data_IF_325210466552
#
_entry.id   IF_325210466552
#
_cell.length_a   1.000
_cell.length_b   1.000
_cell.length_c   1.000
_cell.angle_alpha   90.00
_cell.angle_beta   90.00
_cell.angle_gamma   90.00
#
_symmetry.space_group_name_H-M   'P 1'
#
loop_
_entity.id
_entity.type
_entity.pdbx_description
1 polymer ?
#
# COMPACT_ATOMS: atom_id res chain seq x y z
N UNK A 1 -52.67 -31.34 34.46
CA UNK A 1 -53.27 -30.41 33.83
C UNK A 1 -52.63 -28.87 34.11
N UNK A 2 -52.18 -27.84 33.60
CA UNK A 2 -51.21 -26.84 33.64
C UNK A 2 -49.98 -27.04 33.46
N UNK A 3 -49.39 -26.53 32.31
CA UNK A 3 -48.29 -26.66 31.69
C UNK A 3 -47.38 -25.29 32.11
N UNK A 4 -46.14 -25.50 32.62
CA UNK A 4 -45.05 -24.53 32.96
C UNK A 4 -44.47 -24.26 31.60
N UNK A 5 -44.53 -22.92 30.59
CA UNK A 5 -44.32 -22.35 29.95
C UNK A 5 -43.14 -21.62 30.37
N UNK A 6 -41.55 -22.00 30.00
CA UNK A 6 -40.53 -21.36 30.25
C UNK A 6 -40.82 -20.16 28.77
N UNK A 7 -40.94 -19.02 29.64
CA UNK A 7 -40.67 -18.08 28.62
C UNK A 7 -39.19 -17.59 28.24
N UNK A 8 -38.65 -18.18 27.59
CA UNK A 8 -36.96 -17.76 26.93
C UNK A 8 -36.69 -16.59 26.30
N UNK A 9 -36.45 -15.49 26.64
CA UNK A 9 -36.22 -13.89 26.07
C UNK A 9 -34.77 -14.70 25.34
N UNK A 10 -34.62 -13.96 24.10
CA UNK A 10 -33.60 -14.21 23.33
C UNK A 10 -32.72 -12.84 23.36
N UNK A 11 -31.86 -12.96 24.28
CA UNK A 11 -30.80 -12.22 24.58
C UNK A 11 -29.95 -11.80 22.84
N UNK A 12 -30.85 -10.33 22.91
CA UNK A 12 -30.57 -9.74 21.49
C UNK A 12 -28.60 -9.30 21.71
N UNK A 13 -27.77 -9.83 21.01
CA UNK A 13 -26.31 -9.39 20.86
C UNK A 13 -26.37 -8.38 19.98
N UNK A 14 -26.35 -7.39 20.69
CA UNK A 14 -26.03 -6.03 20.12
C UNK A 14 -24.47 -6.23 19.69
N UNK A 15 -23.93 -6.52 18.50
CA UNK A 15 -22.70 -6.51 18.37
C UNK A 15 -22.70 -5.14 17.86
N UNK A 16 -21.44 -4.88 18.68
CA UNK A 16 -21.11 -3.34 18.27
C UNK A 16 -20.43 -3.13 17.24
N UNK A 17 -20.90 -3.12 15.85
CA UNK A 17 -20.55 -2.58 14.73
C UNK A 17 -19.33 -0.85 15.20
N UNK A 18 -18.13 -1.09 15.15
CA UNK A 18 -17.84 -0.13 15.25
C UNK A 18 -17.84 0.49 13.82
N UNK A 19 -18.50 1.38 13.94
CA UNK A 19 -18.53 2.34 11.85
C UNK A 19 -17.17 2.43 11.76
N UNK A 20 -16.46 2.30 11.01
CA UNK A 20 -15.43 2.65 10.60
C UNK A 20 -15.30 3.89 9.18
N UNK A 21 -16.46 5.09 9.85
CA UNK A 21 -16.40 6.12 9.08
C UNK A 21 -15.12 7.14 8.69
N UNK A 22 -15.43 6.80 7.14
CA UNK A 22 -13.95 7.74 6.78
C UNK A 22 -14.30 9.36 7.00
N UNK A 23 -13.76 10.26 8.24
CA UNK A 23 -13.31 11.50 8.49
C UNK A 23 -12.12 11.72 7.72
N UNK A 24 -11.68 11.54 7.04
CA UNK A 24 -10.34 12.49 6.59
C UNK A 24 -11.21 13.63 5.88
N UNK A 25 -10.68 14.60 6.73
CA UNK A 25 -10.49 15.84 7.17
C UNK A 25 -9.33 16.55 7.21
N UNK A 26 -8.34 16.30 6.66
CA UNK A 26 -7.36 17.02 7.35
C UNK A 26 -7.83 18.80 7.52
N UNK A 27 -8.22 19.33 8.34
CA UNK A 27 -8.69 20.45 8.23
C UNK A 27 -7.03 20.78 9.07
N UNK A 28 -6.70 21.31 8.76
CA UNK A 28 -5.01 21.92 8.61
C UNK A 28 -4.60 21.98 10.09
N UNK A 29 -3.23 20.50 10.04
CA UNK A 29 -2.65 20.24 11.44
C UNK A 29 -1.48 21.10 11.25
N UNK A 30 -1.52 22.09 12.37
CA UNK A 30 -0.55 22.90 12.77
C UNK A 30 0.68 22.15 12.22
N UNK A 31 0.83 20.83 12.61
CA UNK A 31 2.10 20.43 12.70
C UNK A 31 2.91 20.15 11.04
N UNK A 32 3.86 20.79 10.68
CA UNK A 32 4.88 21.10 9.23
C UNK A 32 5.17 20.09 9.09
N UNK A 33 4.73 19.14 7.72
CA UNK A 33 5.95 18.30 7.23
C UNK A 33 6.82 18.77 6.25
N UNK A 34 7.79 17.69 6.35
CA UNK A 34 9.32 17.95 5.94
C UNK A 34 9.27 17.09 4.70
N UNK A 35 9.36 17.32 3.77
CA UNK A 35 9.95 17.33 2.07
C UNK A 35 10.72 17.96 1.21
N UNK A 36 12.25 16.64 1.66
CA UNK A 36 13.32 16.95 1.99
C UNK A 36 14.46 16.32 0.30
N UNK A 37 14.76 17.38 -0.46
CA UNK A 37 15.50 17.13 -1.60
C UNK A 37 17.54 16.96 -0.72
N UNK A 38 17.40 15.39 -1.45
CA UNK A 38 18.92 15.26 -0.40
C UNK A 38 20.10 15.57 -1.51
N UNK A 39 20.94 16.41 -1.09
CA UNK A 39 22.19 16.19 -2.17
C UNK A 39 21.76 17.57 -2.88
N UNK A 40 20.58 18.56 -3.13
CA UNK A 40 20.52 19.95 -3.68
C UNK A 40 20.85 20.71 -2.80
N UNK A 41 21.69 21.73 -3.64
CA UNK A 41 22.04 22.79 -3.25
C UNK A 41 20.92 24.05 -3.33
N UNK A 42 19.55 23.54 -4.11
CA UNK A 42 18.78 24.53 -4.12
C UNK A 42 17.62 24.69 -3.12
N UNK A 43 17.42 26.19 -2.54
CA UNK A 43 15.95 25.71 -1.78
C UNK A 43 14.37 26.02 -2.59
N UNK A 44 13.62 25.20 -2.38
CA UNK A 44 12.47 25.43 -3.06
C UNK A 44 12.34 25.35 -4.28
N UNK A 45 12.78 23.87 -4.54
CA UNK A 45 12.93 23.23 -6.02
C UNK A 45 11.68 22.89 -5.76
N UNK A 46 11.09 22.59 -7.55
CA UNK A 46 9.56 21.95 -7.60
C UNK A 46 9.40 20.89 -8.42
N UNK A 47 8.68 19.78 -7.99
CA UNK A 47 8.60 18.75 -8.74
C UNK A 47 7.67 18.70 -9.79
N UNK A 48 7.26 18.10 -10.69
CA UNK A 48 6.21 17.61 -11.45
C UNK A 48 4.98 18.18 -11.21
N UNK A 49 4.64 17.72 -10.19
CA UNK A 49 3.72 17.60 -8.99
C UNK A 49 3.45 18.84 -8.75
N UNK A 50 3.95 19.68 -9.01
CA UNK A 50 4.03 21.43 -8.08
C UNK A 50 4.26 21.41 -6.92
N UNK A 51 5.16 19.90 -5.72
CA UNK A 51 5.53 19.88 -4.96
C UNK A 51 6.58 20.75 -4.44
N UNK A 52 7.17 21.57 -3.37
CA UNK A 52 8.19 22.03 -2.71
C UNK A 52 9.00 21.39 -2.00
N UNK A 53 10.17 20.95 -2.39
CA UNK A 53 11.41 20.45 -1.76
C UNK A 53 12.11 21.66 -0.97
N UNK A 54 12.81 21.00 0.12
CA UNK A 54 13.64 21.86 0.56
C UNK A 54 15.12 21.20 0.87
N UNK A 55 16.29 21.60 0.66
CA UNK A 55 17.75 21.24 1.30
C UNK A 55 17.47 20.65 2.32
N UNK A 56 18.70 19.18 2.16
CA UNK A 56 18.53 18.52 3.46
C UNK A 56 19.73 18.97 4.48
N UNK A 57 20.57 19.92 4.13
CA UNK A 57 21.64 20.12 5.00
C UNK A 57 21.33 20.73 6.43
N UNK A 58 20.33 21.07 6.69
CA UNK A 58 19.81 21.88 7.98
C UNK A 58 19.15 20.43 9.15
N UNK A 59 18.83 19.37 8.43
CA UNK A 59 18.62 18.67 8.80
C UNK A 59 19.40 17.13 8.81
N UNK A 60 20.52 17.32 8.70
CA UNK A 60 21.50 16.47 9.04
C UNK A 60 22.51 16.67 10.45
N UNK A 61 22.61 15.65 10.95
CA UNK A 61 23.13 15.78 12.32
C UNK A 61 24.66 16.24 12.20
N UNK A 62 25.87 15.59 11.24
CA UNK A 62 26.84 16.07 10.85
C UNK A 62 27.08 15.99 8.96
N UNK A 63 27.70 16.19 8.48
CA UNK A 63 27.99 16.20 7.04
C UNK A 63 29.66 15.58 6.53
N UNK A 64 30.44 15.20 7.88
CA UNK A 64 31.75 15.29 7.73
C UNK A 64 32.18 13.73 6.78
N UNK A 65 31.35 12.75 7.20
CA UNK A 65 31.18 11.83 6.28
C UNK A 65 30.08 11.34 4.77
N UNK A 66 29.92 12.75 4.17
CA UNK A 66 28.97 12.88 3.07
C UNK A 66 29.31 13.86 2.09
N UNK A 67 29.07 12.81 0.79
CA UNK A 67 29.24 13.49 -0.41
C UNK A 67 27.42 13.84 -1.05
N UNK A 68 27.49 15.03 -1.84
CA UNK A 68 26.71 14.98 -2.96
C UNK A 68 26.80 14.68 -4.43
N UNK A 69 25.78 14.75 -5.18
CA UNK A 69 26.26 14.24 -6.78
C UNK A 69 24.74 13.59 -6.98
N UNK A 70 25.10 14.83 -8.75
CA UNK A 70 24.31 14.34 -9.42
C UNK A 70 23.79 13.39 -10.33
N UNK A 71 22.82 12.71 -10.81
CA UNK A 71 22.53 11.46 -11.40
C UNK A 71 23.56 11.98 -13.34
N UNK A 72 24.60 11.18 -13.71
CA UNK A 72 24.76 11.36 -15.17
C UNK A 72 23.62 11.33 -16.23
N UNK A 73 22.99 10.13 -15.50
CA UNK A 73 21.78 10.03 -16.53
C UNK A 73 20.55 10.31 -16.03
N UNK A 74 19.16 10.85 -16.58
CA UNK A 74 18.27 10.70 -16.26
C UNK A 74 17.49 10.02 -17.17
N UNK A 75 16.76 9.24 -16.29
CA UNK A 75 15.55 7.52 -17.36
C UNK A 75 14.61 8.29 -17.41
N UNK A 76 13.68 8.56 -18.81
CA UNK A 76 12.77 8.75 -19.45
C UNK A 76 11.66 8.81 -18.57
N UNK A 77 11.57 7.63 -17.55
CA UNK A 77 10.35 6.64 -16.54
C UNK A 77 9.95 7.71 -15.39
N UNK A 78 11.55 8.35 -15.74
CA UNK A 78 11.29 9.77 -13.99
C UNK A 78 10.07 10.87 -14.26
N UNK A 79 9.01 10.59 -13.32
CA UNK A 79 8.64 11.72 -13.48
C UNK A 79 8.54 13.41 -13.63
N UNK A 80 10.13 13.74 -13.05
CA UNK A 80 10.67 15.34 -12.85
C UNK A 80 12.12 14.44 -12.37
N UNK A 81 12.79 15.86 -12.40
CA UNK A 81 14.57 15.63 -11.92
C UNK A 81 14.43 15.66 -10.66
N UNK A 82 13.41 16.28 -9.87
CA UNK A 82 13.60 16.76 -8.37
C UNK A 82 12.63 15.86 -7.69
N UNK A 83 12.89 14.97 -6.52
CA UNK A 83 14.24 14.99 -5.84
C UNK A 83 15.17 13.75 -6.44
N UNK A 84 14.67 13.00 -7.83
CA UNK A 84 15.31 11.74 -8.76
C UNK A 84 16.47 12.09 -9.04
N UNK A 85 17.27 13.43 -9.09
CA UNK A 85 18.52 13.32 -9.79
C UNK A 85 20.04 13.95 -8.68
N UNK A 86 18.95 14.45 -7.72
CA UNK A 86 20.25 14.53 -6.82
C UNK A 86 20.16 13.33 -5.71
N UNK A 87 21.21 13.44 -5.14
CA UNK A 87 22.12 12.25 -4.07
C UNK A 87 22.39 13.10 -3.11
N UNK A 88 22.58 12.25 -1.45
CA UNK A 88 22.99 12.45 -0.86
C UNK A 88 23.74 11.08 -0.59
N UNK A 89 25.05 10.97 -0.65
CA UNK A 89 26.02 9.78 -0.58
C UNK A 89 26.66 9.47 1.21
N UNK A 90 26.81 9.07 1.85
CA UNK A 90 26.95 8.54 3.42
C UNK A 90 28.11 7.35 2.69
N UNK A 91 29.57 7.57 3.15
CA UNK A 91 30.18 6.69 4.18
C UNK A 91 30.69 6.03 5.25
N UNK A 92 29.94 6.43 6.00
CA UNK A 92 29.76 6.29 7.75
C UNK A 92 28.26 6.09 8.11
N UNK A 93 27.72 5.85 9.16
CA UNK A 93 26.72 6.35 10.14
C UNK A 93 26.64 7.82 9.56
N UNK A 94 25.42 7.96 9.25
CA UNK A 94 25.07 9.48 9.26
C UNK A 94 23.75 9.65 9.55
N UNK A 95 23.37 10.87 10.34
CA UNK A 95 21.35 10.87 10.57
C UNK A 95 21.20 12.08 10.28
N UNK A 96 19.76 11.86 10.21
CA UNK A 96 18.83 12.88 9.90
C UNK A 96 17.62 13.16 11.10
N UNK A 97 17.76 14.37 11.57
CA UNK A 97 16.63 15.03 12.78
C UNK A 97 15.91 15.43 12.31
N UNK A 98 14.58 15.16 12.78
CA UNK A 98 13.27 15.81 12.53
C UNK A 98 12.38 16.38 13.74
N UNK A 99 12.26 17.49 14.16
CA UNK A 99 11.44 17.67 14.82
C UNK A 99 9.96 17.38 14.50
N UNK A 100 8.74 16.86 15.03
CA UNK A 100 8.12 16.05 15.35
C UNK A 100 7.01 16.23 16.33
N UNK A 101 5.96 16.21 15.84
CA UNK A 101 4.74 15.60 16.81
C UNK A 101 4.53 14.79 17.61
N UNK A 102 4.94 14.60 19.13
CA UNK A 102 5.19 13.41 19.98
C UNK A 102 3.89 12.23 19.96
N UNK A 103 2.86 13.28 19.46
CA UNK A 103 1.67 12.26 20.08
C UNK A 103 0.83 11.86 18.27
N UNK A 104 1.29 12.45 17.28
CA UNK A 104 0.92 11.98 16.22
C UNK A 104 2.27 10.83 15.27
N UNK A 105 1.38 10.28 14.74
CA UNK A 105 1.67 8.56 13.78
C UNK A 105 2.74 9.68 12.70
N UNK A 106 3.67 8.83 12.31
CA UNK A 106 4.38 9.59 10.75
C UNK A 106 4.01 8.63 9.78
N UNK A 107 4.08 9.28 8.90
CA UNK A 107 4.51 8.94 7.42
C UNK A 107 5.68 8.92 7.22
N UNK A 108 6.75 7.83 6.84
CA UNK A 108 8.27 8.33 6.51
C UNK A 108 8.01 7.40 5.43
N UNK A 109 8.41 8.90 4.22
CA UNK A 109 9.26 7.94 2.90
C UNK A 109 10.85 8.09 2.56
N UNK A 110 11.07 7.21 1.67
CA UNK A 110 12.55 6.99 1.42
C UNK A 110 12.52 7.16 -0.25
N UNK A 111 12.92 8.09 -1.20
CA UNK A 111 13.20 7.85 -2.75
C UNK A 111 14.90 7.13 -2.04
N UNK A 112 14.75 6.34 -2.75
CA UNK A 112 16.54 5.51 -2.81
C UNK A 112 16.40 4.51 -4.82
N UNK A 113 17.22 5.33 -5.25
CA UNK A 113 17.96 5.09 -6.60
C UNK A 113 18.83 4.22 -5.98
N UNK A 114 19.45 3.42 -6.88
CA UNK A 114 20.52 1.91 -6.80
C UNK A 114 21.59 1.63 -5.69
N UNK A 115 21.44 1.28 -4.37
CA UNK A 115 22.74 0.81 -3.42
C UNK A 115 22.32 1.07 -1.86
N UNK A 116 23.39 0.46 -1.14
CA UNK A 116 22.41 -0.38 0.28
C UNK A 116 23.22 0.26 2.06
N UNK A 117 21.72 0.05 2.53
CA UNK A 117 21.41 -0.54 3.90
C UNK A 117 22.03 0.81 5.25
N UNK A 118 21.10 0.28 6.77
CA UNK A 118 21.74 0.81 8.28
C UNK A 118 21.65 -0.53 9.59
N UNK A 119 22.03 -0.12 10.42
CA UNK A 119 21.35 -0.64 11.62
C UNK A 119 21.67 0.53 13.35
N UNK A 120 21.04 1.06 13.84
CA UNK A 120 20.17 0.01 14.87
C UNK A 120 19.11 0.94 15.38
N UNK A 121 17.68 0.82 15.68
CA UNK A 121 16.17 1.41 16.27
C UNK A 121 15.47 0.70 15.31
N UNK A 122 13.82 1.04 14.95
CA UNK A 122 12.94 0.33 14.56
C UNK A 122 13.71 -0.02 12.73
N UNK A 123 13.69 -1.33 12.42
CA UNK A 123 14.42 -1.18 11.19
C UNK A 123 13.66 -1.27 10.47
N UNK A 124 14.04 -0.32 9.28
CA UNK A 124 12.73 -0.03 7.88
C UNK A 124 13.34 -0.98 6.85
N UNK A 125 14.95 -0.83 6.55
CA UNK A 125 15.25 -1.70 5.56
C UNK A 125 16.67 -2.06 5.95
N UNK A 126 16.54 -3.98 5.58
CA UNK A 126 17.57 -4.43 5.74
C UNK A 126 18.17 -5.42 4.86
N UNK A 127 19.65 -5.04 4.38
CA UNK A 127 20.34 -5.93 3.31
C UNK A 127 19.84 -4.93 1.73
N UNK A 128 19.10 -3.73 1.88
CA UNK A 128 18.14 -3.40 0.97
C UNK A 128 19.18 -3.24 0.02
N UNK A 129 18.86 -3.42 -1.55
CA UNK A 129 19.61 -3.24 -2.51
C UNK A 129 18.66 -2.55 -3.38
N UNK A 130 18.60 -1.07 -3.65
CA UNK A 130 17.52 -0.62 -4.47
C UNK A 130 18.14 -0.65 -5.91
N UNK A 131 19.24 -1.17 -6.30
CA UNK A 131 20.28 -1.30 -7.47
C UNK A 131 18.92 -2.83 -7.85
N UNK A 132 19.51 -4.00 -7.07
CA UNK A 132 18.65 -4.86 -7.21
C UNK A 132 17.05 -5.51 -7.84
N UNK A 133 16.46 -4.62 -6.61
CA UNK A 133 14.94 -4.48 -6.29
C UNK A 133 14.46 -3.52 -7.66
N UNK A 134 14.85 -2.48 -7.86
CA UNK A 134 14.45 -1.59 -9.06
C UNK A 134 14.80 -2.68 -10.71
N UNK A 135 15.96 -3.90 -10.38
CA UNK A 135 15.89 -4.41 -11.41
C UNK A 135 14.19 -5.28 -11.56
N UNK A 136 14.44 -5.90 -10.32
CA UNK A 136 13.23 -7.19 -9.98
C UNK A 136 12.05 -6.92 -10.59
N UNK A 137 11.54 -5.32 -10.42
CA UNK A 137 10.95 -4.75 -10.43
C UNK A 137 10.22 -3.94 -11.56
N UNK A 138 11.50 -3.69 -12.83
CA UNK A 138 11.68 -3.23 -14.07
C UNK A 138 10.64 -1.63 -13.42
N UNK A 139 11.90 -0.98 -12.99
CA UNK A 139 11.18 0.54 -12.16
C UNK A 139 13.05 1.00 -12.30
N UNK A 140 12.96 2.46 -12.43
CA UNK A 140 14.22 2.90 -12.82
C UNK A 140 13.75 4.01 -10.87
N UNK A 141 13.11 4.06 -9.92
CA UNK A 141 13.59 4.26 -9.18
C UNK A 141 12.63 3.59 -8.05
N UNK A 142 12.83 3.97 -6.35
CA UNK A 142 12.10 2.78 -5.27
C UNK A 142 11.60 3.92 -4.59
N UNK A 143 10.28 3.90 -3.62
CA UNK A 143 9.85 4.46 -3.03
C UNK A 143 9.72 3.10 -2.03
N UNK A 144 9.74 3.74 -0.98
CA UNK A 144 9.56 2.99 0.45
C UNK A 144 9.12 3.90 1.36
N UNK A 145 7.53 3.64 1.77
CA UNK A 145 6.71 4.59 2.82
C UNK A 145 6.35 3.71 3.74
N UNK A 146 6.95 4.15 4.87
CA UNK A 146 6.42 3.51 6.40
C UNK A 146 5.52 4.57 7.17
N UNK A 147 4.19 3.68 8.22
CA UNK A 147 3.55 4.65 9.18
C UNK A 147 4.87 3.88 10.27
N UNK A 148 5.31 5.00 10.91
CA UNK A 148 5.86 4.47 12.54
C UNK A 148 5.05 5.43 13.69
N UNK A 149 5.11 4.16 14.80
CA UNK A 149 4.21 4.85 15.67
C UNK A 149 5.00 6.54 16.32
N UNK A 150 4.03 7.00 17.00
CA UNK A 150 4.46 8.06 17.90
C UNK A 150 5.63 8.38 18.68
N UNK A 151 6.85 9.24 18.48
CA UNK A 151 7.74 9.16 18.40
C UNK A 151 8.10 10.72 19.51
N UNK A 152 7.45 9.83 21.20
CA UNK A 152 7.34 10.48 22.26
C UNK A 152 8.46 11.67 22.69
N UNK A 153 10.05 11.69 22.31
CA UNK A 153 11.09 12.80 22.15
C UNK A 153 10.83 13.79 21.29
N UNK A 154 9.79 13.38 20.52
CA UNK A 154 9.33 14.85 19.80
C UNK A 154 10.30 14.91 18.49
N UNK A 155 11.32 14.32 18.77
CA UNK A 155 12.48 14.31 17.89
C UNK A 155 12.90 12.98 17.15
N UNK A 156 12.64 12.69 15.71
CA UNK A 156 12.60 11.55 14.97
C UNK A 156 14.64 11.60 13.92
N UNK A 157 14.92 10.78 14.65
CA UNK A 157 16.49 10.08 14.28
C UNK A 157 16.47 9.32 13.06
N UNK A 158 16.49 9.59 11.56
CA UNK A 158 16.89 8.56 10.52
C UNK A 158 17.93 8.43 10.61
N UNK A 159 18.62 7.17 11.07
CA UNK A 159 20.15 7.04 10.66
C UNK A 159 20.43 6.33 9.33
N UNK A 160 21.59 6.37 8.15
CA UNK A 160 22.28 5.40 7.09
C UNK A 160 23.64 5.01 7.36
N UNK A 161 23.78 3.93 7.97
CA UNK A 161 24.49 2.61 7.86
C UNK A 161 25.04 2.58 6.99
N UNK A 162 26.29 2.57 6.24
CA UNK A 162 27.15 1.45 5.29
C UNK A 162 27.43 0.00 5.60
N UNK A 163 27.20 -0.77 4.72
CA UNK A 163 27.50 -2.61 5.00
C UNK A 163 29.27 -2.67 5.30
N UNK A 164 28.87 -3.05 6.52
CA UNK A 164 30.92 -3.60 6.70
C UNK A 164 30.93 -4.58 6.04
N UNK A 165 30.14 -5.42 5.47
CA UNK A 165 30.53 -7.15 4.97
C UNK A 165 31.18 -6.75 3.50
N UNK A 166 30.94 -5.87 3.13
CA UNK A 166 31.83 -5.47 1.51
C UNK A 166 33.01 -4.67 1.88
N UNK A 167 33.93 -4.76 1.33
CA UNK A 167 34.95 -3.12 0.76
C UNK A 167 33.97 -2.13 0.35
N UNK A 168 34.15 -0.93 0.13
CA UNK A 168 33.80 0.37 -0.61
C UNK A 168 32.21 0.51 -0.69
N UNK A 169 31.68 -0.33 0.40
CA UNK A 169 30.14 0.54 0.66
C UNK A 169 29.78 1.71 1.16
N UNK A 170 28.93 1.84 0.69
CA UNK A 170 27.89 3.58 0.59
C UNK A 170 26.74 3.54 1.47
N UNK A 171 26.15 4.07 1.61
CA UNK A 171 24.78 4.30 1.72
C UNK A 171 24.21 5.73 1.06
N UNK A 172 23.32 5.81 0.71
CA UNK A 172 22.55 7.22 0.61
C UNK A 172 20.54 7.13 0.17
N UNK A 173 20.55 8.60 -0.33
CA UNK A 173 19.61 8.78 -0.18
C UNK A 173 18.55 10.19 -1.33
N UNK A 174 17.90 9.80 -2.09
CA UNK A 174 17.74 11.24 -3.37
C UNK A 174 16.17 11.80 -2.13
N UNK A 175 15.52 11.24 -1.70
CA UNK A 175 15.06 12.45 -1.24
C UNK A 175 13.79 11.62 0.77
N UNK A 176 13.68 12.56 1.12
CA UNK A 176 13.04 12.16 2.76
C UNK A 176 12.06 12.68 3.04
N UNK A 177 10.59 12.19 3.19
CA UNK A 177 9.74 12.92 3.83
C UNK A 177 8.93 12.36 4.80
N UNK A 178 8.59 13.27 6.10
CA UNK A 178 8.57 13.05 7.18
C UNK A 178 6.96 14.15 7.07
N UNK A 179 5.65 12.70 7.49
CA UNK A 179 4.62 13.39 6.69
C UNK A 179 3.80 13.02 8.26
N UNK A 180 3.33 14.23 9.33
CA UNK A 180 2.52 13.80 10.29
C UNK A 180 1.24 13.20 9.93
N UNK A 181 0.71 12.34 10.53
CA UNK A 181 -0.69 11.85 10.17
C UNK A 181 -1.45 11.53 11.99
N UNK A 182 -2.84 11.30 11.64
CA UNK A 182 -4.01 11.03 12.50
C UNK A 182 -3.60 9.69 12.69
N UNK A 183 -3.89 8.81 13.64
CA UNK A 183 -3.60 7.46 13.97
C UNK A 183 -5.07 7.22 13.34
N UNK A 184 -4.90 6.25 11.96
CA UNK A 184 -5.32 5.33 11.33
C UNK A 184 -6.19 3.92 11.38
N UNK A 185 -4.99 3.34 12.25
CA UNK A 185 -5.05 1.83 12.53
C UNK A 185 -5.54 1.24 13.70
N UNK A 186 -5.89 0.34 13.53
CA UNK A 186 -7.04 -0.52 14.54
C UNK A 186 -6.37 -1.72 14.94
N UNK A 187 -6.52 -2.30 16.40
CA UNK A 187 -6.21 -3.82 16.28
C UNK A 187 -7.20 -4.14 15.24
N UNK A 188 -6.46 -5.43 14.59
CA UNK A 188 -6.88 -6.27 13.06
C UNK A 188 -7.49 -7.48 14.05
N UNK A 189 -8.40 -8.62 13.10
CA UNK A 189 -8.47 -10.01 13.15
C UNK A 189 -7.66 -10.80 12.68
N UNK A 190 -6.72 -11.48 13.10
CA UNK A 190 -6.29 -12.63 12.48
C UNK A 190 -6.44 -13.92 11.53
N UNK A 191 -6.76 -14.19 10.34
CA UNK A 191 -7.38 -15.04 9.86
C UNK A 191 -7.36 -16.01 10.26
N UNK A 192 -8.02 -17.32 9.94
CA UNK A 192 -7.32 -18.61 10.91
C UNK A 192 -7.44 -18.78 12.12
N UNK A 193 -7.73 -17.66 12.88
CA UNK A 193 -7.54 -18.02 14.49
C UNK A 193 -8.58 -17.11 15.24
N UNK A 194 -9.93 -17.65 15.55
CA UNK A 194 -10.73 -17.41 16.04
C UNK A 194 -10.38 -16.23 17.54
N UNK A 195 -10.81 -15.37 17.27
CA UNK A 195 -10.58 -14.36 19.04
C UNK A 195 -9.30 -13.84 18.75
N UNK A 196 -8.40 -14.09 17.96
CA UNK A 196 -7.18 -13.21 17.90
C UNK A 196 -7.17 -11.78 17.13
N UNK A 197 -6.00 -11.28 17.54
CA UNK A 197 -6.07 -9.71 17.05
C UNK A 197 -4.54 -9.33 17.39
N UNK A 198 -4.29 -8.60 16.20
CA UNK A 198 -2.83 -8.29 15.54
C UNK A 198 -2.65 -6.82 16.13
N UNK A 199 -2.18 -6.48 17.21
CA UNK A 199 -1.91 -4.47 17.81
C UNK A 199 -1.10 -3.81 16.97
N UNK A 200 -2.23 -3.65 15.56
CA UNK A 200 -1.63 -2.36 14.56
C UNK A 200 -1.32 -1.41 14.85
N UNK A 201 -2.40 -0.90 16.08
CA UNK A 201 -2.26 0.83 16.55
C UNK A 201 -0.56 1.19 16.96
N UNK A 202 -0.54 0.08 17.83
CA UNK A 202 0.93 0.14 18.49
C UNK A 202 2.20 -0.58 17.44
N UNK A 203 2.01 -1.00 16.57
CA UNK A 203 2.68 -1.44 15.16
C UNK A 203 3.18 -0.58 14.52
N UNK A 204 4.22 -0.18 14.04
CA UNK A 204 5.30 -0.37 12.76
C UNK A 204 4.69 -0.20 11.64
N UNK A 205 4.43 0.36 10.48
CA UNK A 205 4.14 -0.33 8.81
C UNK A 205 4.58 -0.43 8.16
N UNK A 206 5.05 -0.77 7.03
CA UNK A 206 5.87 -0.51 5.58
C UNK A 206 4.71 -1.16 4.64
N UNK A 207 3.79 0.43 3.96
CA UNK A 207 2.81 0.23 2.55
C UNK A 207 3.94 -0.70 1.93
N UNK A 208 3.12 -1.73 1.36
CA UNK A 208 3.57 -2.82 0.03
C UNK A 208 2.90 -2.30 -1.15
N UNK A 209 1.60 -2.07 -1.03
CA UNK A 209 0.76 -1.95 -1.85
C UNK A 209 -0.78 -0.83 -1.80
N UNK A 210 -0.74 0.00 -2.65
CA UNK A 210 -1.63 1.06 -2.63
C UNK A 210 -2.68 1.18 -3.43
N UNK A 211 -3.73 0.89 -4.00
CA UNK A 211 -4.82 0.43 -5.38
C UNK A 211 -5.90 1.35 -5.38
N UNK A 212 -6.10 2.06 -6.15
CA UNK A 212 -7.40 2.52 -6.64
C UNK A 212 -8.11 1.27 -7.53
N UNK A 213 -8.72 0.36 -7.13
CA UNK A 213 -9.76 -0.37 -7.70
C UNK A 213 -10.53 -0.23 -8.58
N UNK A 214 -10.25 -0.67 -9.91
CA UNK A 214 -11.07 0.02 -11.16
C UNK A 214 -11.54 1.26 -11.16
N UNK A 215 -9.90 2.39 -10.96
CA UNK A 215 -10.20 3.47 -11.30
C UNK A 215 -8.37 3.39 -11.67
N UNK A 216 -8.63 4.91 -11.57
CA UNK A 216 -7.11 5.51 -12.64
C UNK A 216 -6.39 5.57 -11.62
N UNK A 217 -5.17 5.89 -11.95
CA UNK A 217 -4.14 6.61 -10.86
C UNK A 217 -4.45 7.67 -10.37
N UNK A 218 -4.03 7.52 -8.96
CA UNK A 218 -4.07 9.06 -8.40
C UNK A 218 -3.03 9.59 -7.76
N UNK A 219 -2.66 10.63 -8.58
CA UNK A 219 -0.84 11.11 -7.75
C UNK A 219 -1.18 11.66 -6.40
N UNK A 220 0.03 12.11 -5.82
CA UNK A 220 -0.24 12.38 -4.52
C UNK A 220 -0.75 13.93 -4.23
N UNK A 221 -0.43 14.99 -5.26
CA UNK A 221 -1.24 15.85 -5.66
C UNK A 221 -2.90 15.90 -4.81
N UNK A 222 -3.18 14.72 -5.61
CA UNK A 222 -4.89 14.72 -5.51
C UNK A 222 -5.12 14.03 -4.21
N UNK A 223 -4.07 13.51 -3.46
CA UNK A 223 -4.58 12.43 -2.05
C UNK A 223 -5.36 13.89 -1.15
N UNK A 224 -6.19 12.99 -0.11
CA UNK A 224 -6.69 13.29 0.91
C UNK A 224 -5.53 14.45 1.96
N UNK A 225 -4.43 14.71 1.63
CA UNK A 225 -3.69 15.79 2.33
C UNK A 225 -2.69 14.83 3.27
N UNK A 226 -2.50 13.72 3.06
CA UNK A 226 -1.22 13.24 3.45
C UNK A 226 -0.71 12.43 2.35
N UNK A 227 -0.13 13.36 1.02
CA UNK A 227 0.29 12.88 -0.27
C UNK A 227 0.97 11.56 -1.20
N UNK A 228 -0.37 10.64 -0.33
CA UNK A 228 -0.04 9.45 -0.74
C UNK A 228 -0.56 8.86 -1.96
N UNK A 229 0.47 8.36 -2.93
CA UNK A 229 -0.12 7.63 -4.37
C UNK A 229 -0.89 6.59 -4.37
N UNK A 230 -1.96 6.42 -5.08
CA UNK A 230 -2.68 5.30 -5.32
C UNK A 230 -2.56 4.68 -6.81
N UNK A 231 -2.22 3.41 -7.20
CA UNK A 231 -2.18 2.83 -8.51
C UNK A 231 -3.42 1.96 -9.29
N UNK A 232 -3.32 2.25 -10.10
CA UNK A 232 -3.99 1.09 -10.91
C UNK A 232 -4.38 -0.40 -10.55
N UNK A 233 -4.89 -0.74 -10.11
CA UNK A 233 -5.06 -2.63 -9.85
C UNK A 233 -4.78 -3.55 -10.79
N UNK A 234 -5.23 -3.14 -11.81
CA UNK A 234 -5.07 -3.87 -13.35
C UNK A 234 -3.75 -4.86 -13.84
N UNK A 235 -2.15 -4.82 -13.09
CA UNK A 235 -1.23 -5.04 -13.11
C UNK A 235 -1.44 -7.22 -12.08
N UNK A 236 -2.00 -6.47 -11.10
CA UNK A 236 -2.45 -7.68 -9.71
C UNK A 236 -3.33 -8.41 -10.38
N UNK A 237 -4.41 -8.55 -11.22
CA UNK A 237 -5.16 -9.48 -11.26
C UNK A 237 -4.65 -10.49 -11.97
N UNK A 238 -5.16 -11.76 -11.18
CA UNK A 238 -5.13 -12.93 -11.79
C UNK A 238 -6.04 -13.16 -12.98
N UNK A 239 -5.90 -13.64 -14.41
CA UNK A 239 -6.35 -14.10 -15.30
C UNK A 239 -6.91 -12.72 -15.99
N UNK A 240 -7.21 -13.55 -16.86
CA UNK A 240 -8.33 -12.55 -17.96
C UNK A 240 -9.66 -12.13 -17.86
N UNK A 241 -10.02 -12.49 -16.57
CA UNK A 241 -11.20 -12.03 -15.83
C UNK A 241 -10.85 -10.42 -15.55
N UNK A 242 -10.76 -9.93 -16.35
CA UNK A 242 -10.50 -8.12 -16.00
C UNK A 242 -12.05 -8.18 -15.85
N UNK A 243 -12.61 -7.10 -14.24
CA UNK A 243 -13.78 -6.73 -13.92
C UNK A 243 -13.88 -5.74 -14.64
N UNK A 244 -15.45 -5.28 -15.41
CA UNK A 244 -15.94 -3.90 -15.82
C UNK A 244 -15.49 -3.17 -14.83
N UNK A 245 -14.49 -2.22 -15.22
CA UNK A 245 -14.53 -0.85 -14.22
C UNK A 245 -15.66 -0.31 -15.06
N UNK A 246 -16.43 0.39 -14.07
CA UNK A 246 -17.55 1.00 -14.32
C UNK A 246 -16.81 3.04 -14.81
N UNK A 247 -17.49 3.57 -15.86
CA UNK A 247 -17.24 4.92 -16.08
C UNK A 247 -18.04 6.21 -16.46
N UNK A 248 -17.96 6.69 -15.76
CA UNK A 248 -18.88 7.77 -15.63
C UNK A 248 -18.49 8.89 -14.66
N UNK A 249 -17.56 9.61 -14.16
CA UNK A 249 -17.37 10.47 -13.00
C UNK A 249 -17.72 10.20 -12.43
N UNK A 250 -17.55 9.42 -11.72
CA UNK A 250 -18.27 8.91 -9.85
C UNK A 250 -17.83 7.79 -9.70
N UNK A 251 -16.59 7.53 -8.65
CA UNK A 251 -15.97 6.42 -8.29
C UNK A 251 -16.36 5.26 -8.65
N UNK A 252 -15.69 4.26 -9.23
CA UNK A 252 -15.73 3.01 -9.65
C UNK A 252 -15.24 1.74 -9.20
N UNK A 253 -16.47 1.12 -8.49
CA UNK A 253 -15.54 -0.40 -8.24
C UNK A 253 -15.71 -1.89 -9.55
N UNK A 254 -14.72 -2.29 -9.24
CA UNK A 254 -14.51 -3.78 -10.37
C UNK A 254 -15.96 -4.61 -10.26
N UNK A 255 -16.61 -4.52 -11.06
CA UNK A 255 -17.09 -5.87 -11.74
C UNK A 255 -17.25 -6.69 -12.44
N UNK A 256 -16.95 -8.08 -12.39
CA UNK A 256 -16.55 -9.21 -13.91
C UNK A 256 -16.77 -8.70 -15.03
N UNK A 257 -16.11 -8.89 -16.27
CA UNK A 257 -16.70 -8.32 -17.28
C UNK A 257 -15.07 -9.83 -18.37
N UNK A 258 -16.09 -10.05 -19.51
CA UNK A 258 -15.32 -11.11 -20.44
C UNK A 258 -15.16 -10.31 -21.62
N UNK A 259 -14.25 -10.67 -22.43
CA UNK A 259 -13.62 -9.76 -23.62
C UNK A 259 -14.35 -10.52 -25.10
N UNK A 260 -15.02 -9.57 -25.97
CA UNK A 260 -15.38 -9.43 -27.19
C UNK A 260 -15.73 -8.39 -27.29
N UNK A 261 -14.51 -8.49 -29.03
CA UNK A 261 -14.38 -6.88 -29.90
C UNK A 261 -15.47 -6.68 -29.89
N UNK A 262 -15.56 -4.79 -30.06
CA UNK A 262 -16.61 -3.99 -30.89
C UNK A 262 -17.14 -2.98 -30.29
N UNK A 263 -16.55 -1.60 -30.33
CA UNK A 263 -17.05 -0.25 -30.49
C UNK A 263 -18.10 -0.02 -29.08
N UNK A 264 -17.95 0.93 -28.78
CA UNK A 264 -18.34 1.84 -26.99
C UNK A 264 -19.49 2.90 -27.80
N UNK A 265 -20.74 1.96 -27.49
CA UNK A 265 -22.05 3.36 -27.54
C UNK A 265 -22.38 3.18 -26.02
N UNK A 266 -22.77 4.82 -25.37
CA UNK A 266 -23.17 4.74 -24.40
C UNK A 266 -24.65 4.60 -24.15
N UNK A 267 -24.99 3.46 -23.58
CA UNK A 267 -26.43 3.29 -23.09
C UNK A 267 -26.60 3.16 -21.45
N UNK A 268 -27.52 4.15 -21.01
CA UNK A 268 -28.52 3.42 -19.94
C UNK A 268 -28.75 2.25 -20.16
N UNK A 269 -28.72 1.24 -19.18
CA UNK A 269 -29.01 -0.34 -19.35
C UNK A 269 -27.91 -1.67 -19.38
N UNK A 270 -27.26 -1.38 -18.28
CA UNK A 270 -26.65 -2.48 -18.95
C UNK A 270 -26.95 -3.43 -17.32
N UNK A 271 -27.34 -4.05 -17.08
CA UNK A 271 -27.48 -5.59 -17.14
C UNK A 271 -25.99 -6.21 -16.35
N UNK A 272 -25.79 -6.34 -15.30
CA UNK A 272 -24.71 -7.13 -14.52
C UNK A 272 -25.27 -8.43 -15.35
N UNK A 273 -24.01 -8.71 -15.73
CA UNK A 273 -23.08 -9.68 -16.24
C UNK A 273 -24.03 -11.44 -15.58
N UNK A 274 -24.55 -12.39 -16.49
CA UNK A 274 -25.01 -13.57 -16.37
C UNK A 274 -24.78 -14.25 -15.07
N UNK A 275 -25.34 -13.88 -14.09
CA UNK A 275 -24.97 -14.81 -12.61
C UNK A 275 -24.60 -15.82 -12.59
N UNK A 276 -24.39 -16.76 -13.77
CA UNK A 276 -24.09 -18.18 -13.75
C UNK A 276 -22.77 -18.07 -14.27
N UNK A 277 -21.95 -16.69 -14.31
CA UNK A 277 -20.38 -17.03 -14.81
C UNK A 277 -19.39 -16.08 -13.32
N UNK A 278 -20.05 -15.41 -12.57
CA UNK A 278 -19.80 -14.67 -11.66
C UNK A 278 -19.79 -15.83 -10.31
N UNK A 279 -20.45 -16.84 -10.29
CA UNK A 279 -20.55 -18.05 -9.17
C UNK A 279 -19.44 -18.72 -9.95
N UNK A 280 -18.98 -19.03 -10.91
CA UNK A 280 -17.66 -20.17 -11.63
C UNK A 280 -16.32 -19.26 -11.05
N UNK A 281 -16.34 -18.24 -10.75
CA UNK A 281 -14.67 -18.12 -10.51
C UNK A 281 -14.48 -16.74 -9.82
N UNK A 282 -13.41 -16.80 -9.06
CA UNK A 282 -13.26 -15.56 -8.25
C UNK A 282 -12.73 -14.46 -8.68
N UNK A 283 -12.88 -13.07 -8.33
CA UNK A 283 -11.86 -11.82 -8.57
C UNK A 283 -11.06 -12.09 -7.57
N UNK A 284 -9.53 -12.17 -8.15
CA UNK A 284 -8.22 -12.40 -7.64
C UNK A 284 -7.05 -11.73 -7.77
N UNK A 285 -6.64 -11.30 -7.14
CA UNK A 285 -5.52 -10.46 -6.85
C UNK A 285 -4.30 -11.06 -6.15
N UNK A 286 -3.11 -10.39 -6.31
CA UNK A 286 -1.98 -11.66 -6.31
C UNK A 286 -0.63 -10.29 -6.38
N UNK A 287 0.12 -10.61 -5.21
CA UNK A 287 0.89 -9.79 -4.47
C UNK A 287 2.11 -10.54 -4.13
N UNK A 288 3.66 -9.95 -4.41
CA UNK A 288 4.78 -10.59 -3.95
C UNK A 288 4.84 -10.02 -2.58
N UNK A 289 4.90 -10.57 -1.61
CA UNK A 289 5.30 -10.28 0.08
C UNK A 289 6.89 -10.97 0.13
N UNK A 290 7.65 -10.13 1.37
CA UNK A 290 8.27 -11.10 2.34
C UNK A 290 7.53 -11.84 2.76
N UNK A 291 8.50 -13.31 2.60
CA UNK A 291 7.91 -14.27 4.23
C UNK A 291 8.56 -14.05 5.44
N UNK A 292 7.44 -14.73 6.69
CA UNK A 292 8.17 -14.16 7.68
C UNK A 292 7.50 -13.15 8.18
N UNK A 293 6.48 -12.70 7.91
CA UNK A 293 6.10 -11.35 8.20
C UNK A 293 4.40 -11.32 8.42
N UNK A 294 4.02 -10.89 9.26
CA UNK A 294 2.39 -10.66 9.31
C UNK A 294 1.65 -9.28 8.39
N UNK A 295 0.60 -9.21 7.66
CA UNK A 295 0.32 -8.56 6.90
C UNK A 295 -1.03 -7.72 7.38
N UNK A 296 -1.38 -6.29 7.02
CA UNK A 296 -2.95 -6.27 7.32
C UNK A 296 -3.28 -5.53 5.72
N UNK A 297 -4.33 -5.84 5.06
CA UNK A 297 -5.11 -5.75 4.11
C UNK A 297 -6.18 -4.84 4.37
N UNK A 298 -6.31 -4.14 4.34
CA UNK A 298 -6.78 -2.84 3.82
C UNK A 298 -7.90 -2.77 2.79
N UNK A 299 -9.29 -3.31 3.08
CA UNK A 299 -10.30 -3.05 1.95
C UNK A 299 -11.19 -2.42 2.01
N UNK A 300 -11.08 -1.20 0.83
CA UNK A 300 -12.11 -0.17 0.86
C UNK A 300 -13.52 -0.42 -0.19
N UNK A 301 -14.48 0.30 0.09
CA UNK A 301 -15.82 -0.01 -0.27
C UNK A 301 -16.79 0.90 -0.30
N UNK A 302 -17.48 1.17 -1.17
CA UNK A 302 -18.64 2.26 -1.21
C UNK A 302 -19.40 2.01 -2.57
N UNK A 303 -20.19 1.19 -1.99
CA UNK A 303 -21.55 0.84 -3.08
C UNK A 303 -22.70 1.99 -3.74
N UNK A 304 -22.45 2.11 -4.55
CA UNK A 304 -23.10 3.30 -5.78
C UNK A 304 -24.38 3.32 -6.94
N UNK A 305 -24.58 1.33 -6.68
CA UNK A 305 -25.74 1.09 -6.81
C UNK A 305 -26.98 0.45 -6.24
N UNK A 306 -26.37 -0.31 -5.16
CA UNK A 306 -27.63 -0.94 -4.38
C UNK A 306 -27.99 0.07 -3.71
N UNK A 307 -29.27 -0.10 -2.96
CA UNK A 307 -29.99 0.94 -1.68
C UNK A 307 -30.28 0.20 -0.39
N UNK A 308 -30.55 -1.22 -0.78
CA UNK A 308 -31.15 -1.72 0.25
C UNK A 308 -30.36 -3.40 0.26
N UNK A 309 -29.96 -3.84 1.60
CA UNK A 309 -29.49 -4.95 1.82
C UNK A 309 -29.96 -6.21 1.27
N UNK A 310 -29.16 -7.11 1.21
CA UNK A 310 -29.19 -8.31 0.39
C UNK A 310 -29.26 -8.15 -0.99
N UNK A 311 -28.81 -6.81 -1.15
CA UNK A 311 -28.62 -6.95 -2.75
C UNK A 311 -27.28 -7.74 -3.35
N UNK A 312 -25.98 -7.29 -2.89
CA UNK A 312 -25.14 -7.89 -3.42
C UNK A 312 -24.04 -8.36 -1.81
N UNK A 313 -24.12 -9.61 -1.84
CA UNK A 313 -23.65 -10.48 -0.62
C UNK A 313 -21.82 -10.99 -1.51
N UNK A 314 -21.02 -11.06 -0.93
CA UNK A 314 -19.93 -12.09 -1.33
C UNK A 314 -18.85 -12.41 -0.18
N UNK A 315 -18.19 -13.27 -0.33
CA UNK A 315 -17.18 -14.04 0.54
C UNK A 315 -15.76 -13.16 0.12
N UNK A 316 -15.02 -12.98 1.05
CA UNK A 316 -13.78 -12.25 0.86
C UNK A 316 -12.62 -13.08 1.27
N UNK A 317 -11.51 -13.93 1.00
CA UNK A 317 -10.48 -14.81 0.84
C UNK A 317 -9.28 -14.19 0.84
N UNK A 318 -8.28 -14.49 2.06
CA UNK A 318 -7.11 -14.22 1.97
C UNK A 318 -6.27 -15.14 1.98
N UNK A 319 -5.43 -15.58 1.12
CA UNK A 319 -4.42 -16.78 0.85
C UNK A 319 -5.61 -18.20 1.04
N UNK A 320 -6.59 -18.52 0.67
CA UNK A 320 -7.70 -19.38 0.09
C UNK A 320 -8.20 -19.57 2.09
N UNK A 321 -7.94 -18.88 2.69
CA UNK A 321 -9.47 -18.65 4.22
C UNK A 321 -10.41 -17.81 3.72
N UNK A 322 -11.00 -17.89 4.55
CA UNK A 322 -12.10 -16.93 4.72
C UNK A 322 -11.84 -15.86 5.53
N UNK A 323 -11.57 -14.46 4.82
CA UNK A 323 -11.12 -13.36 5.89
C UNK A 323 -13.09 -12.53 6.26
N UNK A 324 -14.07 -12.70 5.20
CA UNK A 324 -15.37 -12.51 5.56
C UNK A 324 -16.37 -13.37 4.88
N UNK A 325 -17.17 -13.80 5.68
CA UNK A 325 -18.23 -14.21 4.92
C UNK A 325 -19.50 -13.57 4.51
N UNK A 326 -20.71 -13.13 3.59
CA UNK A 326 -21.52 -12.86 3.82
C UNK A 326 -21.02 -11.01 3.44
N UNK A 327 -20.18 -10.66 3.33
CA UNK A 327 -20.07 -9.46 3.16
C UNK A 327 -21.16 -8.64 2.35
N UNK A 328 -21.74 -7.55 3.06
CA UNK A 328 -22.61 -6.60 2.47
C UNK A 328 -22.79 -4.93 2.82
N UNK A 329 -21.93 -4.67 2.01
CA UNK A 329 -21.67 -2.65 1.24
C UNK A 329 -22.88 -1.43 2.47
N UNK A 330 -24.11 -2.03 1.70
CA UNK A 330 -24.87 -1.71 2.14
C UNK A 330 -25.63 -1.29 3.91
N UNK A 331 -25.45 -2.93 4.07
CA UNK A 331 -25.46 -3.34 5.42
C UNK A 331 -24.48 -2.64 6.58
N UNK A 332 -23.22 -2.64 6.24
CA UNK A 332 -22.16 -2.41 6.71
C UNK A 332 -22.19 -0.75 6.52
N UNK A 333 -22.84 0.01 5.85
CA UNK A 333 -23.02 1.65 5.92
C UNK A 333 -24.24 2.52 6.15
N UNK A 334 -25.10 1.37 6.17
CA UNK A 334 -26.41 1.96 6.39
C UNK A 334 -27.12 2.51 5.40
N UNK A 335 -26.26 2.44 3.68
CA UNK A 335 -27.21 2.72 2.79
C UNK A 335 -26.04 3.30 1.56
N UNK A 336 -26.79 3.73 0.48
CA UNK A 336 -25.75 4.25 -0.76
C UNK A 336 -24.67 4.84 -0.49
N UNK A 337 -23.64 4.75 -1.23
CA UNK A 337 -22.76 6.27 -1.19
C UNK A 337 -21.77 6.47 0.00
N UNK A 338 -22.18 5.41 0.73
CA UNK A 338 -21.42 5.88 2.17
C UNK A 338 -19.64 5.02 2.42
N UNK A 339 -18.86 5.53 2.21
CA UNK A 339 -17.47 4.38 2.16
C UNK A 339 -17.36 4.14 3.04
N UNK A 340 -16.47 2.86 3.45
CA UNK A 340 -15.98 1.67 4.42
C UNK A 340 -15.17 1.30 4.32
N UNK A 341 -14.20 0.84 5.18
CA UNK A 341 -12.97 -0.35 4.83
C UNK A 341 -13.09 -0.94 6.08
N UNK A 342 -12.43 -2.45 5.54
CA UNK A 342 -12.31 -3.27 6.57
C UNK A 342 -10.96 -3.43 6.75
N UNK A 343 -10.35 -4.38 8.00
CA UNK A 343 -8.86 -4.64 7.28
C UNK A 343 -8.98 -6.12 8.29
N UNK A 344 -7.82 -6.97 7.61
CA UNK A 344 -7.64 -8.48 8.12
C UNK A 344 -6.32 -8.55 7.79
N UNK A 345 -6.05 -9.09 9.08
CA UNK A 345 -4.51 -9.59 9.90
C UNK A 345 -4.34 -10.85 8.78
N UNK A 346 -3.19 -11.00 8.06
CA UNK A 346 -2.74 -12.75 7.93
C UNK A 346 -1.28 -12.86 8.15
N UNK A 347 -0.65 -13.65 8.62
CA UNK A 347 0.27 -14.34 8.33
C UNK A 347 0.78 -15.16 7.21
N UNK A 348 2.28 -14.74 6.79
CA UNK A 348 2.74 -15.21 5.64
C UNK A 348 4.01 -15.99 6.04
N UNK A 349 3.82 -17.40 6.07
CA UNK A 349 4.84 -18.66 6.56
C UNK A 349 5.94 -19.27 5.58
N UNK A 350 6.98 -19.57 5.53
CA UNK A 350 7.75 -20.04 4.86
C UNK A 350 6.90 -21.51 3.81
N UNK A 351 6.13 -22.04 4.28
CA UNK A 351 5.41 -22.57 3.27
C UNK A 351 4.10 -22.33 2.64
N UNK A 352 3.75 -20.61 3.14
CA UNK A 352 2.44 -19.92 2.47
C UNK A 352 3.56 -19.01 1.20
N UNK A 353 5.12 -19.03 1.22
CA UNK A 353 5.63 -18.32 0.09
C UNK A 353 5.28 -16.98 -0.01
N UNK A 354 6.12 -16.56 -0.84
CA UNK A 354 6.28 -14.96 -1.00
C UNK A 354 4.77 -14.21 -1.83
N UNK A 355 3.76 -14.96 -2.04
CA UNK A 355 2.72 -14.68 -2.48
C UNK A 355 1.53 -14.82 -1.54
N UNK A 356 1.08 -13.19 -1.34
CA UNK A 356 -0.16 -12.86 -0.91
C UNK A 356 -1.51 -12.75 -1.85
N UNK A 357 -2.57 -13.76 -1.56
CA UNK A 357 -3.91 -13.60 -2.60
C UNK A 357 -5.07 -13.02 -1.73
N UNK A 358 -5.55 -11.91 -2.69
CA UNK A 358 -6.90 -11.38 -2.30
C UNK A 358 -7.98 -11.80 -3.09
N UNK A 359 -8.92 -12.79 -2.74
CA UNK A 359 -9.70 -13.25 -3.36
C UNK A 359 -11.44 -12.68 -3.25
N UNK A 360 -12.06 -12.39 -3.92
CA UNK A 360 -13.84 -12.09 -3.82
C UNK A 360 -14.47 -12.99 -4.36
N UNK A 361 -15.94 -13.34 -4.63
CA UNK A 361 -16.72 -14.87 -4.75
C UNK A 361 -18.03 -14.24 -4.54
N UNK A 362 -19.26 -14.08 -4.90
CA UNK A 362 -20.30 -13.81 -4.75
C UNK A 362 -21.23 -15.09 -4.12
N UNK A 363 -21.82 -14.32 -2.38
CA UNK A 363 -22.08 -15.43 -1.62
C UNK A 363 -23.59 -16.06 -2.30
N UNK A 364 -23.31 -17.69 -2.31
CA UNK A 364 -24.50 -18.07 -2.17
C UNK A 364 -25.47 -18.39 -0.99
N UNK A 365 -24.98 -18.36 0.10
CA UNK A 365 -25.50 -18.24 1.12
C UNK A 365 -27.17 -17.33 1.43
N UNK A 366 -27.01 -16.83 1.19
CA UNK A 366 -28.01 -15.82 1.76
C UNK A 366 -28.96 -15.11 0.62
N UNK A 367 -28.49 -16.00 -0.64
CA UNK A 367 -29.85 -16.02 -1.81
C UNK A 367 -29.93 -14.19 -2.01
N UNK A 368 -28.55 -13.61 -2.74
CA UNK A 368 -28.97 -12.66 -2.98
C UNK A 368 -29.56 -12.22 -4.16
N UNK A 369 -30.03 -10.64 -4.47
CA UNK A 369 -30.42 -9.95 -5.24
C UNK A 369 -29.34 -10.67 -6.72
N UNK A 370 -28.14 -9.90 -6.66
CA UNK A 370 -27.22 -10.08 -7.90
C UNK A 370 -26.25 -10.96 -7.16
N UNK A 371 -25.72 -12.02 -7.93
CA UNK A 371 -24.90 -12.45 -7.39
C UNK A 371 -23.14 -11.90 -8.15
N UNK A 372 -22.98 -11.20 -7.17
CA UNK A 372 -21.34 -10.24 -7.19
C UNK A 372 -20.76 -9.79 -6.32
N UNK A 373 -19.50 -9.52 -6.65
CA UNK A 373 -18.66 -8.90 -5.33
C UNK A 373 -18.20 -7.03 -6.18
N UNK A 374 -18.23 -6.72 -5.21
CA UNK A 374 -17.50 -5.02 -5.11
C UNK A 374 -16.68 -4.72 -4.32
N UNK A 375 -15.28 -4.15 -5.28
CA UNK A 375 -14.31 -3.68 -4.52
C UNK A 375 -13.28 -2.22 -4.40
N UNK A 376 -12.93 -1.40 -4.04
CA UNK A 376 -13.36 0.63 -4.47
C UNK A 376 -11.69 0.49 -4.17
N UNK A 377 -10.76 0.28 -3.11
CA UNK A 377 -9.65 0.22 -2.90
C UNK A 377 -8.92 -0.61 -2.33
N UNK A 378 -7.78 -0.64 -2.46
CA UNK A 378 -6.49 -2.09 -1.59
C UNK A 378 -5.76 -1.39 -1.08
N UNK A 379 -5.42 -1.70 0.33
CA UNK A 379 -3.80 -1.11 0.69
C UNK A 379 -3.70 -2.52 1.49
N UNK A 380 -2.02 -2.81 1.31
CA UNK A 380 -1.08 -3.68 1.93
C UNK A 380 0.05 -3.45 2.90
N UNK A 381 -0.42 -3.33 3.81
CA UNK A 381 0.51 -2.97 5.13
C UNK A 381 2.10 -4.21 5.77
N UNK A 382 2.82 -4.09 6.01
CA UNK A 382 3.31 -5.38 6.72
C UNK A 382 3.48 -4.48 7.72
N UNK A 383 3.45 -5.76 8.96
CA UNK A 383 3.86 -5.43 10.44
C UNK A 383 5.59 -5.76 10.48
N UNK A 384 5.76 -5.04 11.53
CA UNK A 384 6.85 -5.08 12.24
C UNK A 384 6.87 -6.21 13.47
N UNK A 385 8.03 -7.24 12.83
CA UNK A 385 8.22 -8.06 13.57
C UNK A 385 8.16 -7.92 15.17
N UNK A 386 8.69 -8.46 16.01
CA UNK A 386 8.59 -8.20 18.09
C UNK A 386 10.15 -8.06 17.73
N UNK A 387 11.16 -7.72 16.85
CA UNK A 387 12.19 -7.41 16.95
C UNK A 387 12.30 -5.94 16.56
N UNK A 388 11.12 -5.26 15.86
CA UNK A 388 11.21 -3.95 15.77
C UNK A 388 11.71 -3.78 14.22
N UNK A 389 11.67 -4.99 13.01
CA UNK A 389 12.36 -5.12 11.87
C UNK A 389 10.93 -5.22 10.71
N UNK A 390 11.18 -4.36 9.55
CA UNK A 390 10.56 -4.35 8.36
C UNK A 390 11.42 -4.90 7.44
N UNK A 391 12.49 -5.13 7.47
CA UNK A 391 13.49 -5.10 6.60
C UNK A 391 13.51 -7.08 5.88
N UNK A 392 12.91 -7.17 4.63
CA UNK A 392 12.70 -8.11 3.97
C UNK A 392 13.98 -8.97 3.42
N UNK A 393 14.10 -9.63 2.46
CA UNK A 393 15.22 -9.85 1.70
C UNK A 393 15.25 -8.97 0.14
N UNK A 394 16.20 -8.86 -0.55
CA UNK A 394 16.12 -8.12 -1.68
C UNK A 394 15.18 -9.14 -2.93
N UNK A 395 14.11 -8.61 -3.45
CA UNK A 395 13.61 -9.61 -4.64
C UNK A 395 15.18 -10.12 -5.80
N UNK A 396 14.38 -11.43 -5.98
CA UNK A 396 15.25 -12.05 -7.38
C UNK A 396 14.73 -11.73 -8.33
N UNK A 397 15.83 -10.47 -9.53
CA UNK A 397 14.97 -10.23 -10.68
C UNK A 397 14.81 -11.87 -11.32
N UNK A 398 14.33 -11.71 -12.70
CA UNK A 398 13.76 -12.65 -13.60
C UNK A 398 14.83 -13.23 -14.69
N UNK A 399 15.12 -14.61 -14.23
CA UNK A 399 16.26 -15.20 -15.14
C UNK A 399 16.52 -14.11 -17.12
N UNK A 400 14.81 -14.08 -17.10
CA UNK A 400 14.44 -13.45 -18.58
C UNK A 400 14.66 -12.58 -18.34
N UNK A 401 14.69 -11.47 -17.43
CA UNK A 401 15.11 -10.23 -17.47
C UNK A 401 16.56 -9.59 -17.76
N UNK A 402 17.19 -10.74 -16.75
CA UNK A 402 18.65 -10.76 -16.79
C UNK A 402 19.65 -10.81 -18.04
N UNK A 403 18.49 -12.17 -18.65
CA UNK A 403 19.22 -12.49 -20.27
C UNK A 403 18.60 -10.81 -21.20
N UNK A 404 17.52 -10.33 -20.86
CA UNK A 404 17.99 -8.86 -21.66
C UNK A 404 18.29 -8.00 -21.34
N UNK A 405 18.67 -7.92 -20.25
CA UNK A 405 19.78 -6.78 -19.70
C UNK A 405 21.44 -6.81 -20.25
N UNK A 406 21.75 -8.36 -20.07
CA UNK A 406 22.63 -8.74 -20.93
C UNK A 406 22.92 -8.36 -22.72
N UNK A 407 21.96 -8.61 -22.99
CA UNK A 407 22.05 -8.14 -24.09
C UNK A 407 22.21 -6.94 -25.10
N UNK A 408 21.48 -6.42 -24.30
CA UNK A 408 21.26 -5.08 -24.45
C UNK A 408 22.51 -4.40 -24.46
N UNK A 409 23.16 -4.87 -23.25
CA UNK A 409 24.51 -4.31 -22.84
C UNK A 409 25.14 -4.28 -23.90
N UNK A 410 25.44 -5.58 -24.59
CA UNK A 410 26.14 -5.83 -25.95
C UNK A 410 25.80 -5.04 -26.77
N UNK A 411 24.59 -4.56 -27.19
CA UNK A 411 24.15 -4.14 -28.06
C UNK A 411 24.56 -2.73 -28.47
N UNK A 412 24.29 -2.02 -27.03
CA UNK A 412 25.25 -0.86 -26.67
C UNK A 412 26.65 -0.42 -26.42
N UNK A 413 27.61 -1.45 -26.31
CA UNK A 413 28.75 -1.49 -26.15
C UNK A 413 29.48 -2.09 -28.05
N UNK A 414 28.51 -2.19 -29.07
CA UNK A 414 28.70 -2.46 -30.53
C UNK A 414 28.07 -1.24 -31.04
N UNK A 415 27.67 -0.36 -30.07
CA UNK A 415 27.48 1.14 -31.01
C UNK A 415 27.61 2.45 -30.59
N UNK A 416 29.17 1.89 -29.64
CA UNK A 416 30.21 3.05 -29.28
C UNK A 416 31.65 2.83 -29.20
#
# INVERSE_FOLDING_TARGET
>A
MIHKSHILLPLVLLSLFSSNTIRVRSQGSDSKSHIISCGSSAEGETDSDGRKWTTDSTYLASADNTKTAEAGYYDPALPSKVPFMTVRIMSSATSYKFSVPSSKRLLVRFLKRRFRRLRHGLTLLKNFSPFITALALTQAYIIREYSIVPVQSGTLNITFTPSTKHEKTFAFVNSLEVIPMEEIFKPTDLIGFRGQTVDVQNASLQTMYRLSVGGDYIPAIKDSGLARTWWDDSPYLLNAAYGASYLNKTFLGVSIEAPANVTIKHTKDIDGTEPQVNVKSNLTWVFQVDANFTYVVRLHFCDFQNTLGNQRTFDIYLNNRTAQEMADVVLWTGGIGIPVYKDYATHMNDKDGDVLWVGLHPSLATHPQYYDAILNGLEIFKVNDTAGNLGGPNPVPSKMLLKADAAAKILLADAA
#
